data_IF_343582256739
#
_entry.id   IF_343582256739
#
_cell.length_a   1.000
_cell.length_b   1.000
_cell.length_c   1.000
_cell.angle_alpha   90.00
_cell.angle_beta   90.00
_cell.angle_gamma   90.00
#
_symmetry.space_group_name_H-M   'P 1'
#
loop_
_entity.id
_entity.type
_entity.pdbx_description
1 polymer ?
#
# COMPACT_ATOMS: atom_id res chain seq x y z
N UNK A 1 5.92 11.16 2.34
CA UNK A 1 4.89 10.42 3.62
C UNK A 1 3.54 10.60 3.32
N UNK A 2 3.28 11.88 2.53
CA UNK A 2 1.96 12.00 2.11
C UNK A 2 0.82 10.53 1.30
N UNK A 3 1.46 9.90 0.56
CA UNK A 3 1.09 8.85 -0.25
C UNK A 3 0.99 7.83 0.51
N UNK A 4 0.57 7.36 1.80
CA UNK A 4 0.27 6.33 2.24
C UNK A 4 -0.83 7.03 3.05
N UNK A 5 -0.60 8.31 4.00
CA UNK A 5 -2.11 8.88 4.35
C UNK A 5 -3.29 8.91 3.14
N UNK A 6 -2.40 9.19 1.73
CA UNK A 6 -4.11 9.29 0.96
C UNK A 6 -4.81 8.21 0.88
N UNK A 7 -3.75 7.26 0.77
CA UNK A 7 -3.92 5.34 1.03
C UNK A 7 -4.67 4.99 2.46
N UNK A 8 -4.55 5.53 3.74
CA UNK A 8 -5.15 5.17 4.91
C UNK A 8 -6.39 5.16 4.81
N UNK A 9 -7.14 6.56 4.22
CA UNK A 9 -8.38 6.39 4.00
C UNK A 9 -9.07 5.76 3.64
N UNK A 10 -8.55 5.41 2.41
CA UNK A 10 -9.35 4.14 1.83
C UNK A 10 -9.32 2.59 2.28
N UNK A 11 -8.18 2.23 3.01
CA UNK A 11 -8.04 1.13 3.61
C UNK A 11 -8.52 1.06 4.85
N UNK A 12 -8.92 2.56 5.41
CA UNK A 12 -9.88 2.17 6.50
C UNK A 12 -11.28 2.09 6.58
N UNK A 13 -11.89 2.39 5.66
CA UNK A 13 -13.40 2.36 5.20
C UNK A 13 -13.31 1.00 4.83
N UNK A 14 -12.66 0.04 4.51
CA UNK A 14 -12.95 -1.45 4.54
C UNK A 14 -12.14 -2.18 5.83
N UNK A 15 -12.22 -1.25 7.42
CA UNK A 15 -11.35 -2.16 8.74
C UNK A 15 -9.94 -2.89 8.11
N UNK A 16 -9.54 -1.97 6.96
CA UNK A 16 -8.00 -2.88 7.26
C UNK A 16 -7.50 -1.50 7.79
N UNK A 17 -5.88 -2.09 7.64
CA UNK A 17 -4.83 -0.85 7.81
C UNK A 17 -3.78 -1.18 6.54
N UNK A 18 -2.84 -0.97 6.60
CA UNK A 18 -1.42 -0.83 6.11
C UNK A 18 -0.23 0.13 6.59
N UNK A 19 0.65 -0.59 6.54
CA UNK A 19 1.84 -0.01 7.34
C UNK A 19 2.85 -0.01 6.04
N UNK A 20 3.93 0.88 6.15
CA UNK A 20 5.60 0.76 5.29
C UNK A 20 6.36 -0.14 6.19
N UNK A 21 6.64 -1.35 5.39
CA UNK A 21 8.14 -1.70 5.63
C UNK A 21 9.39 -1.86 5.38
N UNK A 22 9.95 -1.95 4.35
CA UNK A 22 11.29 -1.61 3.58
C UNK A 22 11.17 -0.79 2.16
N UNK A 23 11.64 -0.07 2.45
CA UNK A 23 11.86 0.64 0.78
C UNK A 23 13.44 0.38 0.71
N UNK A 24 13.86 -0.50 -0.35
CA UNK A 24 14.76 -0.36 -0.88
C UNK A 24 15.02 -0.10 -2.22
N UNK A 25 16.10 0.61 -2.95
CA UNK A 25 15.94 0.91 -4.37
C UNK A 25 14.65 1.41 -4.87
N UNK A 26 14.10 0.63 -6.00
CA UNK A 26 12.88 1.07 -6.54
C UNK A 26 11.22 -0.10 -5.82
N UNK A 27 12.00 -1.05 -4.90
CA UNK A 27 10.83 -1.46 -4.20
C UNK A 27 10.39 -0.82 -2.82
N UNK A 28 8.91 -0.88 -2.45
CA UNK A 28 8.16 -0.92 -1.28
C UNK A 28 7.13 -1.65 -0.82
N UNK A 29 7.80 -2.41 0.39
CA UNK A 29 7.13 -3.46 1.21
C UNK A 29 5.83 -2.83 1.76
N UNK A 30 4.99 -3.28 1.67
CA UNK A 30 3.50 -2.65 2.34
C UNK A 30 3.27 -4.10 3.36
N UNK A 31 2.96 -3.28 4.45
CA UNK A 31 1.92 -4.92 5.37
C UNK A 31 0.93 -4.47 5.53
N UNK A 32 -0.31 -5.26 4.78
CA UNK A 32 -1.35 -4.88 4.64
C UNK A 32 -2.05 -6.11 5.75
N UNK A 33 -3.17 -5.49 6.52
CA UNK A 33 -3.60 -6.04 8.07
C UNK A 33 -5.38 -6.04 8.19
N UNK A 34 -6.13 -6.36 8.84
CA UNK A 34 -7.52 -6.34 8.73
C UNK A 34 -8.34 -6.67 7.57
N UNK A 35 -9.69 -7.00 6.88
CA UNK A 35 -9.87 -7.09 5.82
C UNK A 35 -8.92 -6.80 4.51
N UNK A 36 -8.37 -6.28 4.72
CA UNK A 36 -6.81 -6.02 3.24
C UNK A 36 -5.84 -6.92 3.23
N UNK A 37 -5.89 -7.92 4.57
CA UNK A 37 -4.81 -9.12 4.37
C UNK A 37 -5.71 -10.03 3.13
N UNK A 38 -6.63 -10.47 3.32
CA UNK A 38 -6.96 -11.68 1.91
C UNK A 38 -7.31 -10.25 0.74
N UNK A 39 -7.00 -9.11 0.69
CA UNK A 39 -8.01 -8.29 -0.59
C UNK A 39 -6.19 -8.64 -1.80
N UNK A 40 -6.74 -8.45 -2.59
CA UNK A 40 -5.94 -8.47 -3.68
C UNK A 40 -4.65 -7.16 -4.03
N UNK A 41 -5.25 -6.50 -3.04
CA UNK A 41 -4.50 -4.89 -2.88
C UNK A 41 -4.52 -3.96 -3.80
N UNK A 42 -5.23 -4.12 -5.16
CA UNK A 42 -5.17 -2.93 -6.33
C UNK A 42 -5.07 -2.08 -5.76
N UNK A 43 -5.98 -1.52 -5.09
CA UNK A 43 -6.06 -0.24 -4.95
C UNK A 43 -5.26 0.29 -4.24
N UNK A 44 -4.30 0.08 -3.43
CA UNK A 44 -3.10 0.74 -2.91
C UNK A 44 -2.02 0.33 -3.92
N UNK A 45 -1.83 -0.64 -4.96
CA UNK A 45 -0.94 -0.77 -5.91
C UNK A 45 -1.04 0.39 -6.97
N UNK A 46 -2.35 0.68 -7.49
CA UNK A 46 -2.19 1.53 -8.26
C UNK A 46 -2.21 3.02 -7.97
N UNK A 47 -2.66 2.98 -6.66
CA UNK A 47 -2.27 4.71 -6.06
C UNK A 47 -0.71 5.32 -5.88
N UNK A 48 0.24 4.02 -5.60
CA UNK A 48 1.22 3.83 -5.31
C UNK A 48 1.85 4.37 -6.90
N UNK A 49 1.76 3.11 -8.02
CA UNK A 49 1.96 3.25 -9.44
C UNK A 49 1.66 4.35 -10.07
N UNK A 50 0.58 4.91 -9.59
CA UNK A 50 0.22 6.80 -10.30
C UNK A 50 1.40 8.04 -9.66
N UNK A 51 2.20 7.95 -8.51
CA UNK A 51 2.66 8.43 -8.08
C UNK A 51 4.47 8.06 -8.33
N UNK A 52 4.64 6.87 -8.17
CA UNK A 52 5.71 6.61 -8.61
C UNK A 52 5.55 4.84 -9.86
N UNK A 53 5.57 5.42 -11.02
CA UNK A 53 5.50 4.61 -12.01
C UNK A 53 6.34 3.37 -12.12
N UNK A 54 7.64 3.37 -11.63
CA UNK A 54 8.49 2.38 -11.12
C UNK A 54 8.57 1.63 -10.43
N UNK A 55 8.06 2.14 -9.61
CA UNK A 55 8.15 1.48 -8.12
C UNK A 55 7.25 -0.22 -8.51
N UNK A 56 8.21 -0.89 -7.53
CA UNK A 56 7.58 -2.70 -7.74
C UNK A 56 7.16 -2.23 -5.67
N UNK A 57 5.83 -3.20 -6.19
CA UNK A 57 5.47 -3.03 -5.02
C UNK A 57 4.83 -4.66 -4.00
N UNK A 58 5.19 -4.74 -2.81
CA UNK A 58 5.50 -6.20 -2.40
C UNK A 58 4.71 -5.75 -1.03
N UNK A 59 3.61 -6.93 -1.45
CA UNK A 59 2.54 -6.72 -0.30
C UNK A 59 3.12 -8.07 0.50
N UNK A 60 2.78 -7.91 2.22
CA UNK A 60 3.09 -8.66 3.24
C UNK A 60 1.93 -8.71 4.38
#
# INVERSE_FOLDING_TARGET
MEILESIKSQVNAHDGFIELGEIKDNKVVIHCGGECAPCDNKCIEEALKHKIPDIEVIFR
#
